data_IF_724134355548
#
_entry.id   IF_724134355548
#
_cell.length_a   1.000
_cell.length_b   1.000
_cell.length_c   1.000
_cell.angle_alpha   90.00
_cell.angle_beta   90.00
_cell.angle_gamma   90.00
#
_symmetry.space_group_name_H-M   'P 1'
#
loop_
_entity.id
_entity.type
_entity.pdbx_description
1 polymer ?
#
# COMPACT_ATOMS: atom_id res chain seq x y z
N UNK A 1 10.98 9.71 -8.63
CA UNK A 1 9.78 8.62 -8.54
C UNK A 1 10.69 7.35 -8.55
N UNK A 2 10.97 6.81 -9.63
CA UNK A 2 11.92 6.07 -10.51
C UNK A 2 13.50 5.92 -9.49
N UNK A 3 14.02 6.76 -9.94
CA UNK A 3 15.58 7.39 -9.27
C UNK A 3 15.63 6.69 -7.60
N UNK A 4 14.15 7.34 -6.87
CA UNK A 4 14.00 7.24 -5.17
C UNK A 4 13.72 5.86 -5.30
N UNK A 5 13.34 4.88 -5.60
CA UNK A 5 12.65 3.84 -5.57
C UNK A 5 14.25 2.66 -6.28
N UNK A 6 14.72 3.16 -7.26
CA UNK A 6 15.86 2.89 -7.09
C UNK A 6 17.43 2.42 -6.15
N UNK A 7 17.11 3.81 -5.82
CA UNK A 7 18.23 4.31 -4.84
C UNK A 7 18.19 3.54 -3.61
N UNK A 8 16.70 3.57 -3.11
CA UNK A 8 16.32 2.80 -1.87
C UNK A 8 16.53 0.88 -2.30
N UNK A 9 16.10 0.69 -3.07
CA UNK A 9 16.35 -0.74 -3.48
C UNK A 9 17.81 -1.09 -3.63
N UNK A 10 18.64 -0.49 -4.08
CA UNK A 10 20.19 -0.02 -4.04
C UNK A 10 20.83 -0.12 -2.77
N UNK A 11 20.37 0.39 -1.90
CA UNK A 11 20.61 0.85 -0.90
C UNK A 11 20.48 -0.76 0.14
N UNK A 12 19.55 -0.97 0.04
CA UNK A 12 18.86 -2.42 0.13
C UNK A 12 19.46 -3.59 0.07
N UNK A 13 19.68 -3.70 -1.17
CA UNK A 13 20.63 -5.09 -1.63
C UNK A 13 21.83 -4.91 -1.56
N UNK A 14 22.61 -3.43 -1.45
CA UNK A 14 23.99 -3.51 -1.21
C UNK A 14 24.31 -3.93 0.76
N UNK A 15 23.33 -4.11 1.34
CA UNK A 15 24.15 -4.27 2.85
C UNK A 15 23.65 -5.10 3.50
N UNK A 16 24.19 -6.38 2.61
CA UNK A 16 24.66 -8.05 3.13
C UNK A 16 24.59 -9.00 2.21
N UNK A 17 25.38 -9.92 1.59
CA UNK A 17 25.36 -11.34 1.50
C UNK A 17 25.05 -11.48 -0.35
N UNK A 18 25.93 -12.48 -0.80
CA UNK A 18 25.06 -13.16 -2.42
C UNK A 18 23.20 -13.46 -2.09
N UNK A 19 23.02 -12.47 -3.79
CA UNK A 19 21.48 -13.11 -3.43
C UNK A 19 20.33 -13.94 -3.78
N UNK A 20 21.64 -15.36 -3.61
CA UNK A 20 21.04 -16.58 -3.61
C UNK A 20 20.68 -17.19 -2.05
N UNK A 21 21.90 -16.95 -0.85
CA UNK A 21 21.90 -17.02 0.55
C UNK A 21 21.18 -15.94 1.13
N UNK A 22 20.38 -15.13 0.52
CA UNK A 22 19.67 -13.67 1.43
C UNK A 22 18.67 -14.38 1.10
N UNK A 23 17.90 -14.76 -0.11
CA UNK A 23 16.54 -15.05 -0.36
C UNK A 23 16.01 -16.03 0.63
N UNK A 24 17.03 -17.18 0.72
CA UNK A 24 16.74 -18.54 1.75
C UNK A 24 16.17 -18.18 2.76
N UNK A 25 16.28 -16.63 3.42
CA UNK A 25 16.21 -16.40 4.86
C UNK A 25 15.98 -14.98 5.01
N UNK A 26 14.82 -14.60 4.09
CA UNK A 26 14.15 -13.44 3.81
C UNK A 26 13.11 -14.42 5.20
N UNK A 27 12.90 -13.29 5.96
CA UNK A 27 11.56 -12.63 6.80
C UNK A 27 10.61 -12.47 6.39
N UNK A 28 9.32 -12.68 6.19
CA UNK A 28 7.89 -11.89 5.54
C UNK A 28 7.99 -10.63 5.53
N UNK A 29 8.14 -9.77 6.81
CA UNK A 29 7.90 -8.60 6.66
C UNK A 29 9.23 -7.60 5.50
N UNK A 30 10.53 -8.62 5.06
CA UNK A 30 11.40 -8.00 3.93
C UNK A 30 10.76 -8.08 3.03
N UNK A 31 10.06 -9.38 2.63
CA UNK A 31 9.72 -9.65 1.37
C UNK A 31 8.47 -8.42 1.31
N UNK A 32 7.17 -8.40 2.04
CA UNK A 32 6.79 -7.26 1.85
C UNK A 32 7.43 -6.38 1.29
N UNK A 33 8.36 -5.65 2.11
CA UNK A 33 8.93 -4.48 1.44
C UNK A 33 9.78 -4.49 0.06
N UNK A 34 10.56 -5.30 0.30
CA UNK A 34 10.71 -5.53 -1.40
C UNK A 34 10.00 -5.73 -2.41
N UNK A 35 8.72 -6.33 -2.15
CA UNK A 35 7.63 -6.36 -3.36
C UNK A 35 7.00 -5.22 -2.82
N UNK A 36 6.90 -4.31 -2.33
CA UNK A 36 6.39 -2.62 -2.36
C UNK A 36 6.67 -1.95 -3.28
N UNK A 37 8.18 -2.43 -2.77
CA UNK A 37 9.19 -1.26 -3.90
C UNK A 37 8.88 -1.75 -5.35
N UNK A 38 9.22 -3.02 -5.60
CA UNK A 38 9.03 -3.08 -7.17
C UNK A 38 7.95 -3.01 -7.66
N UNK A 39 6.62 -3.35 -6.88
CA UNK A 39 5.23 -2.89 -7.20
C UNK A 39 5.35 -0.90 -7.36
N UNK A 40 5.85 -0.28 -6.80
CA UNK A 40 6.31 0.82 -7.01
C UNK A 40 6.33 1.51 -7.99
N UNK A 41 7.93 0.53 -8.81
CA UNK A 41 9.13 0.39 -9.50
C UNK A 41 7.46 0.38 -10.85
N UNK A 42 7.19 -0.70 -10.79
CA UNK A 42 6.57 -1.18 -11.99
C UNK A 42 5.28 -0.13 -12.03
N UNK A 43 4.46 0.32 -11.36
CA UNK A 43 3.29 0.89 -11.62
C UNK A 43 4.14 2.74 -12.26
N UNK A 44 5.45 3.13 -11.51
CA UNK A 44 5.49 4.52 -12.17
C UNK A 44 5.92 4.31 -13.58
N UNK A 45 6.89 3.05 -13.48
CA UNK A 45 7.29 2.80 -15.14
C UNK A 45 6.55 2.54 -16.52
N UNK A 46 5.30 1.38 -15.86
CA UNK A 46 4.11 1.19 -16.53
C UNK A 46 3.29 2.65 -16.64
N UNK A 47 2.78 3.70 -16.01
CA UNK A 47 2.01 4.82 -16.25
C UNK A 47 2.72 5.49 -16.88
N UNK A 48 4.38 5.67 -16.70
CA UNK A 48 5.26 6.55 -17.59
C UNK A 48 5.18 6.05 -18.88
N UNK A 49 5.29 4.75 -19.42
CA UNK A 49 4.65 4.38 -20.51
C UNK A 49 3.46 4.74 -21.68
N UNK A 50 2.55 4.47 -20.49
CA UNK A 50 1.28 4.84 -20.88
C UNK A 50 0.69 6.04 -21.53
N UNK A 51 1.39 7.03 -20.96
CA UNK A 51 1.50 8.66 -20.79
C UNK A 51 1.76 9.26 -22.00
N UNK A 52 3.62 8.94 -21.74
CA UNK A 52 4.47 9.23 -22.91
C UNK A 52 4.73 8.39 -23.92
N UNK A 53 4.56 7.48 -23.71
CA UNK A 53 5.10 6.44 -24.99
C UNK A 53 3.76 6.06 -25.94
N UNK A 54 2.73 5.90 -25.52
CA UNK A 54 1.13 5.03 -25.86
C UNK A 54 0.59 6.40 -26.33
N UNK A 55 0.42 7.26 -25.61
CA UNK A 55 -0.24 8.57 -25.72
C UNK A 55 -1.75 8.23 -25.43
N UNK A 56 -2.10 8.62 -23.93
CA UNK A 56 -3.78 8.01 -23.35
C UNK A 56 -4.94 8.61 -24.73
N UNK A 57 -4.57 9.41 -25.40
CA UNK A 57 -5.63 10.44 -25.89
C UNK A 57 -6.01 9.91 -26.95
N UNK A 58 -5.36 9.10 -27.66
CA UNK A 58 -5.68 8.28 -28.96
C UNK A 58 -6.30 7.22 -29.06
N UNK A 59 -5.62 6.42 -28.13
CA UNK A 59 -6.26 4.84 -28.17
C UNK A 59 -7.24 4.57 -26.69
N UNK A 60 -7.93 4.71 -27.19
CA UNK A 60 -9.32 3.80 -26.33
C UNK A 60 -8.99 2.63 -25.32
N UNK A 61 -8.34 1.98 -26.01
CA UNK A 61 -7.14 0.72 -25.34
C UNK A 61 -6.25 0.86 -24.29
N UNK A 62 -5.77 2.25 -24.46
CA UNK A 62 -4.87 2.74 -23.33
C UNK A 62 -5.15 3.35 -22.05
N UNK A 63 -6.45 4.12 -23.01
CA UNK A 63 -7.13 5.01 -21.81
C UNK A 63 -8.32 3.59 -20.86
N UNK A 64 -8.57 2.54 -21.13
CA UNK A 64 -8.99 1.83 -20.48
C UNK A 64 -8.16 0.88 -19.78
N UNK A 65 -6.78 0.21 -20.18
CA UNK A 65 -5.80 -0.26 -19.45
C UNK A 65 -5.10 0.73 -18.42
N UNK A 66 -5.20 2.11 -18.59
CA UNK A 66 -4.54 2.87 -17.68
C UNK A 66 -5.80 2.74 -16.13
N UNK A 67 -6.89 2.58 -16.62
CA UNK A 67 -7.51 2.52 -14.87
C UNK A 67 -7.20 1.48 -14.39
N UNK A 68 -7.41 0.15 -14.69
CA UNK A 68 -7.00 -1.33 -14.74
C UNK A 68 -5.54 -1.27 -14.01
N UNK A 69 -4.63 -0.54 -14.49
CA UNK A 69 -3.25 -0.20 -13.92
C UNK A 69 -3.34 0.18 -13.04
N UNK A 70 -3.84 1.17 -12.66
CA UNK A 70 -3.98 2.33 -11.56
C UNK A 70 -4.58 1.45 -10.57
N UNK A 71 -5.75 0.90 -10.54
CA UNK A 71 -6.58 0.13 -9.72
C UNK A 71 -5.37 -1.40 -8.80
N UNK A 72 -4.42 -1.89 -10.43
CA UNK A 72 -3.86 -3.12 -10.15
C UNK A 72 -3.30 -2.87 -9.01
N UNK A 73 -2.11 -2.65 -9.28
CA UNK A 73 -0.90 -1.57 -8.57
C UNK A 73 -1.38 -0.69 -7.04
N UNK A 74 -2.33 0.00 -7.16
CA UNK A 74 -3.06 0.63 -6.08
C UNK A 74 -3.52 -0.90 -4.85
N UNK A 75 -4.22 -1.24 -5.69
CA UNK A 75 -4.82 -2.36 -4.73
C UNK A 75 -3.62 -3.36 -4.23
N UNK A 76 -2.53 -3.54 -5.11
CA UNK A 76 -1.76 -4.61 -4.27
C UNK A 76 -0.70 -3.90 -4.07
N UNK A 77 -0.45 -2.56 -3.62
CA UNK A 77 0.31 -1.96 -2.94
C UNK A 77 -0.29 -2.24 -1.35
N UNK A 78 -1.09 -1.68 -1.17
CA UNK A 78 -2.72 -2.09 -0.25
C UNK A 78 -2.22 -3.22 0.50
N UNK A 79 -2.53 -4.19 -0.33
CA UNK A 79 -2.60 -5.42 0.19
C UNK A 79 -1.67 -6.29 0.94
N UNK A 80 -0.06 -5.11 0.19
CA UNK A 80 1.38 -5.77 1.04
C UNK A 80 1.36 -4.90 1.92
N UNK A 81 0.97 -3.43 2.34
CA UNK A 81 1.06 -2.43 3.24
C UNK A 81 -0.07 -3.48 4.83
N UNK A 82 -1.54 -3.76 4.38
CA UNK A 82 -1.95 -4.70 5.28
C UNK A 82 -0.72 -5.75 5.97
N UNK A 83 -0.61 -6.91 4.75
CA UNK A 83 0.12 -7.98 5.26
C UNK A 83 1.41 -7.67 5.85
N UNK A 84 2.07 -6.15 5.62
CA UNK A 84 3.14 -6.29 6.57
C UNK A 84 2.61 -5.71 7.77
N UNK A 85 1.71 -4.54 7.94
CA UNK A 85 1.48 -4.55 9.49
C UNK A 85 0.74 -5.69 10.15
N UNK A 86 -0.47 -6.42 9.75
CA UNK A 86 -0.71 -7.80 10.49
C UNK A 86 0.66 -8.22 10.82
N UNK A 87 1.59 -8.81 10.15
CA UNK A 87 2.97 -9.42 11.07
C UNK A 87 3.79 -8.78 12.05
N UNK A 88 3.27 -7.56 11.40
CA UNK A 88 4.27 -6.56 13.02
C UNK A 88 2.99 -6.52 14.17
N UNK A 89 2.34 -6.80 13.81
CA UNK A 89 0.95 -6.66 14.89
C UNK A 89 1.40 -8.02 15.56
N UNK A 90 1.10 -9.15 14.99
CA UNK A 90 1.14 -10.27 15.11
C UNK A 90 2.85 -10.45 16.05
N UNK A 91 3.53 -10.20 15.88
CA UNK A 91 5.26 -10.40 16.63
C UNK A 91 4.99 -9.41 17.93
N UNK A 92 4.09 -7.94 18.23
CA UNK A 92 3.81 -7.41 19.10
C UNK A 92 2.96 -8.20 20.36
N UNK A 93 2.34 -8.87 19.61
CA UNK A 93 1.33 -10.14 20.43
C UNK A 93 1.87 -10.93 20.59
N UNK A 94 2.70 -12.11 20.17
CA UNK A 94 3.10 -13.10 20.50
C UNK A 94 4.43 -12.76 21.66
N UNK A 95 5.05 -11.75 21.41
CA UNK A 95 5.64 -11.57 22.91
C UNK A 95 5.24 -11.66 24.26
N UNK A 96 3.75 -11.19 24.13
CA UNK A 96 2.55 -11.11 24.95
C UNK A 96 2.09 -12.91 25.47
N UNK A 97 1.83 -13.40 24.68
CA UNK A 97 1.31 -14.55 25.08
C UNK A 97 1.92 -16.03 24.81
N UNK A 98 2.87 -16.30 23.98
CA UNK A 98 3.43 -17.77 23.45
C UNK A 98 2.81 -18.20 22.80
N UNK A 99 1.68 -18.00 22.12
CA UNK A 99 0.60 -19.04 21.23
C UNK A 99 1.32 -19.10 19.92
N UNK A 100 0.94 -20.23 19.37
CA UNK A 100 0.98 -20.65 17.39
C UNK A 100 0.34 -19.50 16.36
N UNK A 101 0.99 -19.30 15.75
CA UNK A 101 0.49 -18.09 14.61
C UNK A 101 -0.97 -18.26 14.16
N UNK A 102 -1.22 -19.26 14.13
CA UNK A 102 -2.80 -19.54 13.68
C UNK A 102 -4.04 -19.84 14.39
N UNK A 103 -3.66 -19.71 15.72
CA UNK A 103 -4.38 -20.12 16.96
C UNK A 103 -4.53 -18.72 17.86
N UNK A 104 -3.72 -17.93 17.68
CA UNK A 104 -4.18 -16.09 18.05
C UNK A 104 -4.82 -15.36 17.56
N UNK A 105 -6.04 -14.94 18.25
CA UNK A 105 -7.42 -14.26 17.94
C UNK A 105 -7.52 -13.50 17.24
N UNK A 106 -6.37 -12.47 17.33
CA UNK A 106 -5.47 -11.35 16.86
C UNK A 106 -5.27 -11.63 15.04
N UNK A 107 -4.41 -12.37 14.93
CA UNK A 107 -4.04 -13.02 13.92
C UNK A 107 -5.19 -13.41 13.08
N UNK A 108 -5.87 -13.97 13.54
CA UNK A 108 -7.03 -14.98 12.55
C UNK A 108 -8.14 -13.44 12.59
N UNK A 109 -8.39 -12.78 13.02
CA UNK A 109 -8.94 -11.44 12.59
C UNK A 109 -8.41 -10.35 11.88
N UNK A 110 -6.81 -10.35 11.80
CA UNK A 110 -6.21 -9.35 10.83
C UNK A 110 -6.25 -10.16 9.35
N UNK A 111 -6.14 -11.83 9.63
CA UNK A 111 -6.11 -12.16 7.87
C UNK A 111 -7.34 -12.53 7.57
N UNK A 112 -8.74 -12.91 8.39
CA UNK A 112 -9.83 -12.24 8.29
C UNK A 112 -10.13 -10.49 7.12
N UNK A 113 -9.68 -9.89 7.98
CA UNK A 113 -9.81 -8.47 7.56
C UNK A 113 -8.96 -8.16 5.93
N UNK A 114 -7.76 -8.65 6.19
CA UNK A 114 -6.82 -8.86 4.50
C UNK A 114 -7.85 -9.04 3.50
N UNK A 115 -8.15 -10.89 3.88
CA UNK A 115 -8.96 -11.48 2.93
C UNK A 115 -10.29 -11.20 2.68
N UNK A 116 -11.31 -9.67 3.30
CA UNK A 116 -12.64 -9.33 2.75
C UNK A 116 -11.93 -7.84 2.24
N UNK A 117 -10.41 -7.08 2.07
CA UNK A 117 -10.14 -6.51 1.54
C UNK A 117 -10.10 -7.18 -0.13
N UNK A 118 -10.09 -8.40 -0.54
CA UNK A 118 -10.35 -9.21 -1.91
C UNK A 118 -11.79 -8.52 -2.11
N UNK A 119 -12.60 -8.59 -1.44
CA UNK A 119 -14.04 -8.23 -2.18
C UNK A 119 -13.86 -6.62 -2.75
N UNK A 120 -13.24 -5.75 -1.91
CA UNK A 120 -13.14 -4.61 -2.23
C UNK A 120 -12.52 -3.97 -3.49
N UNK A 121 -11.74 -5.33 -3.71
CA UNK A 121 -10.72 -4.97 -4.87
C UNK A 121 -11.57 -5.91 -6.36
N UNK A 122 -12.43 -6.74 -5.78
CA UNK A 122 -13.57 -6.75 -7.11
C UNK A 122 -14.51 -5.86 -7.13
N UNK A 123 -15.18 -5.04 -6.20
CA UNK A 123 -15.78 -4.10 -6.71
C UNK A 123 -15.18 -2.79 -7.61
N UNK A 124 -14.00 -2.55 -7.32
CA UNK A 124 -13.38 -1.33 -7.53
C UNK A 124 -12.66 -1.88 -9.20
N UNK A 125 -12.44 -3.27 -9.49
CA UNK A 125 -12.28 -3.25 -10.40
C UNK A 125 -13.79 -3.34 -11.80
N UNK A 126 -14.93 -3.77 -11.17
CA UNK A 126 -15.85 -3.59 -12.00
C UNK A 126 -16.55 -2.06 -11.88
N UNK A 127 -16.09 -1.34 -11.00
CA UNK A 127 -15.96 -0.16 -10.27
C UNK A 127 -15.66 1.09 -11.55
N UNK A 128 -14.52 0.54 -11.89
CA UNK A 128 -13.35 1.84 -12.88
C UNK A 128 -14.50 2.07 -13.80
N UNK A 129 -14.34 3.44 -14.62
CA UNK A 129 -14.45 3.96 -15.91
C UNK A 129 -13.55 4.54 -16.37
N UNK A 130 -13.56 4.40 -17.67
CA UNK A 130 -12.56 5.22 -18.57
C UNK A 130 -13.48 5.35 -19.66
N UNK A 131 -13.63 6.95 -20.40
CA UNK A 131 -14.52 7.15 -21.68
C UNK A 131 -13.38 8.42 -21.78
N UNK A 132 -13.29 8.09 -23.27
CA UNK A 132 -12.87 9.60 -24.11
C UNK A 132 -13.88 10.28 -24.64
N UNK A 133 -13.25 11.64 -24.06
CA UNK A 133 -13.84 12.93 -24.09
C UNK A 133 -13.93 13.66 -25.39
N UNK A 134 -15.07 13.64 -25.74
CA UNK A 134 -15.49 13.57 -27.64
C UNK A 134 -14.49 14.86 -27.71
N UNK A 135 -15.28 16.24 -27.15
CA UNK A 135 -14.36 17.26 -27.16
C UNK A 135 -13.27 17.83 -27.41
N UNK A 136 -12.26 17.30 -26.39
CA UNK A 136 -10.90 17.62 -26.61
C UNK A 136 -9.59 16.38 -26.94
N UNK A 137 -10.54 14.84 -27.12
CA UNK A 137 -9.99 13.86 -27.09
C UNK A 137 -9.15 13.37 -25.77
N UNK A 138 -9.23 13.85 -24.43
CA UNK A 138 -8.80 13.73 -23.14
C UNK A 138 -9.25 12.20 -22.96
N UNK A 139 -8.76 11.25 -22.63
CA UNK A 139 -8.91 10.34 -21.48
C UNK A 139 -9.33 11.24 -20.35
N UNK A 140 -10.59 10.35 -19.45
CA UNK A 140 -10.95 10.34 -18.53
C UNK A 140 -11.18 8.86 -17.44
N UNK A 141 -10.83 9.14 -16.49
CA UNK A 141 -10.71 7.94 -16.00
C UNK A 141 -10.69 8.14 -14.49
N UNK A 142 -11.67 7.34 -13.69
CA UNK A 142 -11.41 7.07 -13.00
C UNK A 142 -12.86 6.05 -11.78
N UNK A 143 -12.98 6.20 -10.46
CA UNK A 143 -14.24 5.03 -9.74
C UNK A 143 -15.23 5.91 -9.64
N UNK A 144 -16.13 4.63 -9.78
CA UNK A 144 -17.76 5.11 -9.29
C UNK A 144 -17.49 5.37 -8.19
N UNK A 145 -18.82 6.11 -7.46
CA UNK A 145 -19.12 6.28 -6.08
C UNK A 145 -18.77 5.12 -5.13
N UNK A 146 -19.89 4.26 -5.94
CA UNK A 146 -20.15 2.56 -5.12
C UNK A 146 -19.06 1.95 -4.88
N UNK A 147 -17.91 1.95 -6.01
CA UNK A 147 -17.03 1.60 -5.57
C UNK A 147 -15.49 2.73 -4.47
N UNK A 148 -15.61 3.94 -4.83
CA UNK A 148 -15.12 4.59 -3.91
C UNK A 148 -15.05 4.69 -2.50
N UNK A 149 -16.56 4.88 -2.43
CA UNK A 149 -17.14 4.62 -0.79
C UNK A 149 -17.12 3.36 -0.04
N UNK A 150 -17.28 2.34 -0.47
CA UNK A 150 -16.95 1.00 0.42
C UNK A 150 -15.32 1.04 0.79
N UNK A 151 -14.23 1.70 -0.72
CA UNK A 151 -12.75 1.88 -0.32
C UNK A 151 -12.12 2.65 0.67
N UNK A 152 -13.16 3.98 1.07
CA UNK A 152 -13.08 4.97 1.97
C UNK A 152 -13.00 3.99 3.22
N UNK A 153 -14.55 3.57 3.43
CA UNK A 153 -14.80 3.06 4.90
C UNK A 153 -14.06 1.97 4.94
N UNK A 154 -13.33 1.25 4.23
CA UNK A 154 -12.26 0.24 4.74
C UNK A 154 -10.98 0.97 5.00
N UNK A 155 -10.48 1.59 4.36
CA UNK A 155 -9.56 2.46 4.87
C UNK A 155 -9.51 3.03 5.96
N UNK A 156 -10.51 3.78 6.46
CA UNK A 156 -10.66 4.36 7.58
C UNK A 156 -10.50 2.97 8.67
N UNK A 157 -11.71 2.15 8.12
CA UNK A 157 -11.52 0.81 9.73
C UNK A 157 -10.28 0.59 9.71
N UNK A 158 -9.59 -0.29 8.88
CA UNK A 158 -8.65 -0.71 9.18
C UNK A 158 -7.41 0.23 9.84
N UNK A 159 -7.42 1.34 9.34
CA UNK A 159 -6.44 1.91 10.14
C UNK A 159 -6.69 2.63 11.55
N UNK A 160 -7.89 2.27 12.11
CA UNK A 160 -8.24 2.58 13.33
C UNK A 160 -8.06 1.36 13.85
N UNK A 161 -8.24 0.41 12.95
CA UNK A 161 -8.26 -1.46 13.94
C UNK A 161 -6.88 -1.67 14.36
N UNK A 162 -6.15 -1.51 12.79
CA UNK A 162 -5.04 -2.01 13.13
C UNK A 162 -3.96 -0.81 14.43
N UNK A 163 -3.97 0.75 14.08
CA UNK A 163 -3.65 1.47 15.76
C UNK A 163 -4.26 0.64 17.02
N UNK A 164 -5.78 0.36 16.98
CA UNK A 164 -5.99 0.32 18.39
C UNK A 164 -5.40 -1.32 18.87
N UNK A 165 -4.85 -2.09 18.14
CA UNK A 165 -4.46 -3.60 18.23
C UNK A 165 -2.99 -3.00 18.93
N UNK A 166 -1.96 -2.39 18.03
CA UNK A 166 -0.54 -2.01 18.47
C UNK A 166 -0.46 -1.03 19.31
N UNK A 167 -1.65 -0.47 20.18
CA UNK A 167 -1.57 -0.09 21.19
C UNK A 167 -2.02 0.04 22.34
N UNK A 168 -3.16 -1.18 22.42
CA UNK A 168 -3.73 -1.90 22.98
C UNK A 168 -2.81 -2.73 24.24
N UNK A 169 -1.91 -3.77 23.31
CA UNK A 169 -1.03 -4.48 24.22
C UNK A 169 0.29 -3.54 25.06
N UNK A 170 0.65 -2.39 24.18
CA UNK A 170 1.71 -1.64 24.68
C UNK A 170 1.18 -0.88 26.06
N UNK A 171 0.10 -0.47 26.28
CA UNK A 171 -0.78 0.25 27.23
C UNK A 171 -1.08 -0.75 28.19
N UNK A 172 -1.15 -1.98 28.25
CA UNK A 172 -1.20 -3.19 28.74
C UNK A 172 -0.23 -3.67 29.27
N UNK A 173 0.76 -4.07 29.13
CA UNK A 173 2.15 -4.72 29.20
C UNK A 173 3.05 -4.31 30.07
N UNK A 174 3.42 -4.45 31.33
CA UNK A 174 4.43 -3.83 31.57
C UNK A 174 5.62 -4.34 31.20
N UNK A 175 6.06 -5.69 30.82
CA UNK A 175 7.01 -6.62 30.55
C UNK A 175 7.53 -6.22 28.87
N UNK A 176 7.08 -5.20 28.24
CA UNK A 176 7.66 -5.15 26.63
C UNK A 176 8.70 -3.68 26.75
N UNK A 177 10.10 -4.26 26.58
CA UNK A 177 11.23 -3.76 26.75
C UNK A 177 11.21 -2.32 26.15
N UNK A 178 11.39 -1.03 26.19
CA UNK A 178 11.10 0.20 25.89
C UNK A 178 11.58 0.31 24.20
N UNK A 179 12.72 -0.19 23.55
CA UNK A 179 13.19 0.13 22.76
C UNK A 179 12.10 -1.00 21.98
N UNK A 180 11.65 -2.47 22.11
CA UNK A 180 10.64 -3.13 21.32
C UNK A 180 9.75 -1.88 20.63
N UNK A 181 9.04 -1.41 22.25
CA UNK A 181 8.05 -0.50 22.06
C UNK A 181 8.39 0.89 21.27
N UNK A 182 9.35 1.43 21.59
CA UNK A 182 9.89 2.18 20.60
C UNK A 182 9.77 2.56 19.02
N UNK A 183 10.62 1.24 18.62
CA UNK A 183 10.27 1.06 17.47
C UNK A 183 8.95 0.65 16.85
N UNK A 184 8.34 -0.29 17.43
CA UNK A 184 6.50 -0.67 16.89
C UNK A 184 5.88 0.88 16.84
N UNK A 185 5.93 1.45 17.75
CA UNK A 185 5.30 2.70 17.67
C UNK A 185 5.51 3.90 16.59
N UNK A 186 6.58 4.55 16.37
CA UNK A 186 7.47 4.87 15.10
C UNK A 186 7.02 4.12 13.92
N UNK A 187 6.56 2.33 13.56
CA UNK A 187 6.23 1.95 12.69
C UNK A 187 4.63 2.40 12.46
N UNK A 188 4.12 2.19 13.34
CA UNK A 188 2.41 2.16 13.30
C UNK A 188 2.31 3.87 13.08
N UNK A 189 3.10 5.11 13.93
CA UNK A 189 3.00 5.97 13.48
C UNK A 189 3.11 6.38 11.64
N UNK A 190 4.33 5.99 11.60
CA UNK A 190 4.47 6.61 10.12
C UNK A 190 3.52 5.26 9.13
N UNK A 191 3.09 4.30 9.56
CA UNK A 191 2.53 3.49 8.79
C UNK A 191 1.05 4.37 8.67
N UNK A 192 0.32 5.00 10.11
CA UNK A 192 -0.58 5.52 10.14
C UNK A 192 -0.91 6.84 9.28
N UNK A 193 0.55 7.34 9.37
CA UNK A 193 0.53 8.68 8.25
C UNK A 193 0.43 8.30 6.76
N UNK A 194 1.49 7.50 6.82
CA UNK A 194 1.27 7.17 5.20
C UNK A 194 -0.53 6.52 4.74
N UNK A 195 -0.98 5.71 5.49
CA UNK A 195 -1.72 5.10 4.81
C UNK A 195 -3.24 6.62 4.93
N UNK A 196 -2.92 7.28 5.85
CA UNK A 196 -4.12 8.38 6.32
C UNK A 196 -4.00 9.20 4.81
N UNK A 197 -2.51 9.39 4.55
CA UNK A 197 -1.90 10.49 3.16
C UNK A 197 -2.74 10.01 2.08
N UNK A 198 -2.95 8.31 1.85
CA UNK A 198 -3.16 7.58 0.76
C UNK A 198 -4.98 7.78 0.93
N UNK A 199 -5.94 7.89 2.14
CA UNK A 199 -7.02 7.93 2.45
C UNK A 199 -7.57 9.49 1.56
N UNK A 200 -6.86 10.59 2.20
CA UNK A 200 -6.91 12.04 1.93
C UNK A 200 -6.98 11.77 0.22
N UNK A 201 -6.27 11.65 -0.13
CA UNK A 201 -5.76 11.37 -1.51
C UNK A 201 -7.09 10.81 -2.68
N UNK A 202 -7.76 9.57 -2.22
CA UNK A 202 -8.68 9.31 -2.61
C UNK A 202 -10.02 9.49 -2.38
N UNK A 203 -9.81 9.93 -0.93
CA UNK A 203 -11.00 10.97 -0.69
C UNK A 203 -11.47 13.01 -1.35
N UNK A 204 -10.30 13.04 -1.40
CA UNK A 204 -10.21 13.51 -2.89
C UNK A 204 -10.89 13.66 -4.30
N UNK A 205 -10.30 12.57 -4.88
CA UNK A 205 -10.95 12.19 -5.94
C UNK A 205 -12.19 11.58 -5.61
N UNK A 206 -12.67 10.87 -4.74
CA UNK A 206 -14.44 10.69 -4.69
C UNK A 206 -14.97 12.15 -4.49
N UNK A 207 -14.72 12.98 -3.78
CA UNK A 207 -15.23 14.33 -4.03
C UNK A 207 -15.42 14.91 -5.23
N UNK A 208 -14.29 14.40 -6.00
CA UNK A 208 -14.47 15.43 -7.47
C UNK A 208 -15.27 14.25 -7.93
N UNK A 209 -16.54 13.62 -7.72
CA UNK A 209 -17.22 12.81 -8.27
C UNK A 209 -15.73 11.74 -9.16
N UNK A 210 -14.95 11.41 -9.01
CA UNK A 210 -14.34 10.30 -9.85
C UNK A 210 -14.11 10.36 -11.34
N UNK A 211 -14.16 11.48 -11.36
CA UNK A 211 -14.19 11.42 -13.04
C UNK A 211 -13.07 12.50 -13.46
N UNK A 212 -11.81 12.26 -13.53
CA UNK A 212 -10.69 12.88 -13.94
C UNK A 212 -9.80 12.49 -14.90
N UNK A 213 -8.76 13.60 -15.17
CA UNK A 213 -8.00 13.42 -16.38
C UNK A 213 -7.22 11.80 -16.32
N UNK A 214 -6.35 11.14 -17.18
CA UNK A 214 -6.32 9.88 -16.80
C UNK A 214 -4.49 10.29 -16.25
N UNK A 215 -4.05 10.98 -16.41
CA UNK A 215 -2.43 11.60 -16.23
C UNK A 215 -2.31 12.10 -14.73
N UNK A 216 -3.72 12.68 -14.46
CA UNK A 216 -3.42 13.25 -13.16
C UNK A 216 -4.22 12.54 -12.13
N UNK A 217 -4.79 11.58 -12.51
CA UNK A 217 -5.04 9.75 -11.30
C UNK A 217 -4.21 9.12 -11.07
N UNK A 218 -3.30 9.02 -12.59
CA UNK A 218 -1.81 7.85 -12.48
C UNK A 218 -1.25 8.82 -12.27
N UNK A 219 -0.57 9.78 -11.67
CA UNK A 219 0.08 11.06 -11.28
C UNK A 219 -0.11 11.09 -9.49
N UNK A 220 -1.07 10.74 -9.38
CA UNK A 220 -1.50 10.74 -8.06
C UNK A 220 -1.59 9.55 -7.14
N UNK A 221 -1.60 8.50 -7.87
CA UNK A 221 -1.69 7.17 -7.63
C UNK A 221 -0.11 6.79 -7.36
N UNK A 222 0.56 7.67 -8.76
CA UNK A 222 1.99 7.19 -8.15
C UNK A 222 2.72 8.09 -7.00
N UNK A 223 2.31 9.30 -6.58
CA UNK A 223 2.58 10.01 -5.78
C UNK A 223 2.34 9.27 -4.09
N UNK A 224 1.24 8.52 -4.34
CA UNK A 224 1.10 7.86 -2.93
C UNK A 224 1.45 6.39 -3.12
N UNK A 225 1.72 5.71 -3.90
CA UNK A 225 2.77 4.62 -3.76
C UNK A 225 4.15 4.95 -3.33
N UNK A 226 4.62 5.59 -3.87
CA UNK A 226 6.10 6.58 -3.46
C UNK A 226 5.87 6.87 -2.47
N UNK A 227 5.01 7.94 -1.72
CA UNK A 227 5.11 8.03 -0.28
C UNK A 227 5.20 6.94 0.88
N UNK A 228 3.83 6.12 0.35
CA UNK A 228 4.27 4.96 1.40
C UNK A 228 5.35 3.89 1.14
N UNK A 229 6.33 3.85 0.10
CA UNK A 229 7.47 2.84 -0.16
C UNK A 229 8.56 3.92 0.63
N UNK A 230 8.33 5.47 0.73
CA UNK A 230 9.24 6.23 1.35
C UNK A 230 8.91 6.08 3.06
N UNK A 231 7.78 6.24 3.24
CA UNK A 231 7.92 6.21 4.36
C UNK A 231 8.21 4.86 5.23
N UNK A 232 7.74 3.33 4.45
CA UNK A 232 8.13 2.11 4.68
C UNK A 232 9.87 2.15 5.01
N UNK A 233 10.44 2.80 3.96
CA UNK A 233 12.06 2.79 3.65
C UNK A 233 12.67 3.59 5.01
N UNK A 234 11.86 4.64 5.31
CA UNK A 234 12.51 5.43 6.57
C UNK A 234 12.36 4.44 7.84
N UNK A 235 11.14 3.82 8.29
CA UNK A 235 11.08 3.18 9.40
C UNK A 235 11.85 1.84 9.49
N UNK A 236 11.81 1.20 8.22
CA UNK A 236 12.69 0.17 8.38
C UNK A 236 14.68 0.82 8.57
N UNK A 237 14.90 1.29 8.07
CA UNK A 237 16.43 2.08 7.72
C UNK A 237 16.65 2.29 9.14
N UNK A 238 15.74 2.11 10.11
CA UNK A 238 16.58 2.96 11.52
C UNK A 238 16.19 2.01 12.26
N UNK A 239 16.17 0.54 11.61
CA UNK A 239 16.40 -0.59 12.67
C UNK A 239 17.39 -1.76 12.33
N UNK A 240 18.17 -1.25 11.47
CA UNK A 240 19.61 -1.40 11.36
C UNK A 240 20.77 -0.78 12.18
N UNK A 241 20.88 -0.15 13.02
CA UNK A 241 21.55 -0.04 14.14
C UNK A 241 21.25 -0.61 15.10
#
# INVERSE_FOLDING_TARGET
GLTILTFFLTKRLNSNLTATEAWQRMNWPRLCILLIFLDSYLFIFASGILVFGINLQKNTTACAAAIYLCVSFYTSSKVLIYAFLTEKVWIVWETSSGRSRMRSPVYLVCMVTVALYGAIVTIMVIGGIAELRQSDGLCVIGLKPTASIPLLSYDLYINVLLTALFLWPLLRSEHSTARLRRVATRTLMASAVALTTSTINMTVLTVLHGRELGWICLASCGTDVVFNAAALFWVTSGTSQ
#
